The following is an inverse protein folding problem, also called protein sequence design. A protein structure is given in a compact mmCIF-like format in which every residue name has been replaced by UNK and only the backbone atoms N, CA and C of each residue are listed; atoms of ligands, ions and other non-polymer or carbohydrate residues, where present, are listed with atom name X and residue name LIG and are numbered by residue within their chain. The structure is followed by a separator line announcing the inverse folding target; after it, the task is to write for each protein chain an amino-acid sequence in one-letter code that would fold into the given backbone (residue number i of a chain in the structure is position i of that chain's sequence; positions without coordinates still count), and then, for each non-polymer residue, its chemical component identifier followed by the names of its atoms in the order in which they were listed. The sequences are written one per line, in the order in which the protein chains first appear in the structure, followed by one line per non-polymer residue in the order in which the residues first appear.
data_IF_522399349413
#
_entry.id   IF_522399349413
#
_cell.length_a   1.000
_cell.length_b   1.000
_cell.length_c   1.000
_cell.angle_alpha   90.00
_cell.angle_beta   90.00
_cell.angle_gamma   90.00
#
_symmetry.space_group_name_H-M   'P 1'
#
loop_
_entity.id
_entity.type
_entity.pdbx_description
1 polymer ?
#
# COMPACT_ATOMS: atom_id res chain seq x y z
N UNK A 1 4.71 -19.88 -5.47
CA UNK A 1 5.70 -18.96 -4.70
C UNK A 1 5.93 -17.35 -5.58
N UNK A 2 5.32 -16.81 -4.79
CA UNK A 2 5.65 -15.07 -5.68
C UNK A 2 6.93 -14.74 -4.96
N UNK A 3 7.98 -14.90 -5.61
CA UNK A 3 9.04 -14.39 -4.64
C UNK A 3 9.27 -12.94 -5.08
N UNK A 4 8.65 -11.70 -4.04
CA UNK A 4 8.83 -10.59 -4.11
C UNK A 4 10.40 -9.89 -3.66
N UNK A 5 10.97 -10.00 -5.25
CA UNK A 5 12.59 -9.60 -5.53
C UNK A 5 12.76 -8.66 -4.62
N UNK A 6 13.84 -8.34 -3.65
CA UNK A 6 13.80 -6.95 -3.50
C UNK A 6 14.73 -6.13 -4.62
N UNK A 7 13.47 -5.23 -5.39
CA UNK A 7 13.86 -4.70 -6.04
C UNK A 7 15.24 -3.55 -6.11
N UNK A 8 16.36 -3.74 -6.77
CA UNK A 8 17.30 -3.02 -6.56
C UNK A 8 16.98 -1.22 -6.53
N UNK A 9 17.47 -0.84 -6.05
CA UNK A 9 17.54 0.57 -5.53
C UNK A 9 17.83 1.08 -6.99
N UNK A 10 17.01 1.91 -7.81
CA UNK A 10 17.50 2.84 -8.31
C UNK A 10 17.67 4.30 -8.36
N UNK A 11 18.81 5.30 -8.56
CA UNK A 11 18.81 6.01 -8.19
C UNK A 11 17.60 6.99 -9.33
N UNK A 12 17.81 8.12 -8.57
CA UNK A 12 16.42 9.03 -9.48
C UNK A 12 16.86 10.44 -9.30
N UNK A 13 16.48 11.15 -9.90
CA UNK A 13 16.99 12.59 -9.94
C UNK A 13 15.91 13.04 -9.50
N UNK A 14 15.46 14.05 -8.56
CA UNK A 14 14.09 14.78 -7.81
C UNK A 14 14.75 16.32 -7.47
N UNK A 15 13.94 16.97 -7.61
CA UNK A 15 13.38 18.00 -7.46
C UNK A 15 13.21 18.95 -5.96
N UNK A 16 13.53 19.09 -5.10
CA UNK A 16 13.37 19.24 -3.43
C UNK A 16 13.75 20.58 -3.30
N UNK A 17 13.01 21.26 -2.47
CA UNK A 17 13.24 22.46 -2.01
C UNK A 17 14.33 22.68 -1.39
N UNK A 18 15.39 23.60 -1.40
CA UNK A 18 16.88 23.50 -1.28
C UNK A 18 17.28 23.98 0.40
N UNK A 19 15.77 24.61 0.82
CA UNK A 19 15.92 25.02 2.19
C UNK A 19 15.93 23.67 2.95
N UNK A 20 14.59 22.75 2.87
CA UNK A 20 14.26 21.50 3.69
C UNK A 20 15.61 20.84 3.33
N UNK A 21 16.11 20.49 2.33
CA UNK A 21 17.31 19.76 1.99
C UNK A 21 18.40 20.22 2.85
N UNK A 22 18.59 21.58 2.95
CA UNK A 22 19.61 22.30 4.14
C UNK A 22 19.28 21.85 5.54
N UNK A 23 18.11 21.91 5.69
CA UNK A 23 17.80 21.17 7.44
C UNK A 23 17.75 19.64 7.65
N UNK A 24 17.52 19.28 6.44
CA UNK A 24 17.29 17.72 6.85
C UNK A 24 18.98 16.89 6.62
N UNK A 25 19.88 17.34 5.97
CA UNK A 25 21.44 17.73 6.27
C UNK A 25 21.69 17.98 7.41
N UNK A 26 21.24 19.02 7.99
CA UNK A 26 21.62 19.94 9.52
C UNK A 26 21.23 18.52 10.75
N UNK A 27 20.19 18.23 10.30
CA UNK A 27 19.29 17.24 11.34
C UNK A 27 20.09 15.84 11.23
N UNK A 28 20.61 15.53 10.27
CA UNK A 28 21.43 14.19 9.52
C UNK A 28 20.35 13.34 8.97
N UNK A 29 19.16 13.60 8.50
CA UNK A 29 18.27 12.50 7.81
C UNK A 29 18.76 12.83 6.92
N UNK A 30 18.17 10.63 6.24
CA UNK A 30 18.17 10.42 5.34
C UNK A 30 17.64 10.71 4.42
N UNK A 31 17.37 11.69 3.45
CA UNK A 31 16.11 12.22 2.35
C UNK A 31 16.01 11.09 1.94
N UNK A 32 16.97 10.21 1.22
CA UNK A 32 16.83 9.19 0.42
C UNK A 32 15.85 8.09 0.66
N UNK A 33 16.29 7.40 2.42
CA UNK A 33 15.22 6.24 2.87
C UNK A 33 13.72 7.36 3.27
N UNK A 34 14.21 8.22 3.79
CA UNK A 34 12.50 9.29 4.05
C UNK A 34 11.50 9.46 2.73
N UNK A 35 12.17 9.23 1.30
CA UNK A 35 11.23 9.51 0.15
C UNK A 35 11.60 7.96 -0.37
N UNK A 36 11.93 7.24 -0.23
CA UNK A 36 11.75 5.43 -0.28
C UNK A 36 10.62 5.07 0.36
N UNK A 37 10.91 5.53 1.88
CA UNK A 37 9.55 4.92 3.24
C UNK A 37 8.14 5.46 2.26
N UNK A 38 8.27 6.64 2.01
CA UNK A 38 6.62 7.60 2.05
C UNK A 38 6.39 7.13 0.41
N UNK A 39 7.22 7.24 -0.57
CA UNK A 39 6.06 6.30 -1.60
C UNK A 39 6.21 5.24 -1.66
N UNK A 40 6.84 4.36 -0.93
CA UNK A 40 6.19 3.19 -0.66
C UNK A 40 4.78 3.20 -0.11
N UNK A 41 4.61 3.87 0.78
CA UNK A 41 3.24 4.09 1.78
C UNK A 41 2.27 4.65 0.49
N UNK A 42 2.37 5.82 -0.04
CA UNK A 42 1.71 5.78 -0.90
C UNK A 42 1.56 5.30 -2.29
N UNK A 43 1.98 4.39 -2.71
CA UNK A 43 1.91 3.45 -3.60
C UNK A 43 1.09 2.21 -3.15
N UNK A 44 1.19 2.25 -1.79
CA UNK A 44 0.58 0.93 -1.18
C UNK A 44 -0.96 1.39 -0.95
N UNK A 45 -1.38 2.61 -0.57
CA UNK A 45 -2.51 3.35 -0.25
C UNK A 45 -2.95 3.24 -1.62
N UNK A 46 -2.65 4.13 -2.68
CA UNK A 46 -3.04 4.16 -3.85
C UNK A 46 -3.62 2.85 -4.73
N UNK A 47 -2.79 1.85 -4.47
CA UNK A 47 -3.32 0.29 -5.06
C UNK A 47 -4.48 0.02 -4.30
N UNK A 48 -4.61 -0.02 -3.23
CA UNK A 48 -5.37 -0.31 -2.15
C UNK A 48 -6.61 0.61 -2.49
N UNK A 49 -6.65 1.81 -2.99
CA UNK A 49 -7.64 2.59 -3.31
C UNK A 49 -8.48 2.11 -4.46
N UNK A 50 -7.60 1.81 -5.44
CA UNK A 50 -7.81 1.37 -6.96
C UNK A 50 -8.34 0.07 -6.82
N UNK A 51 -8.26 -0.82 -5.90
CA UNK A 51 -8.73 -1.80 -6.05
C UNK A 51 -9.77 -2.14 -5.12
N UNK A 52 -10.48 -1.66 -4.28
CA UNK A 52 -11.44 -1.43 -3.31
C UNK A 52 -12.65 -0.51 -4.48
N UNK A 53 -11.94 0.16 -5.14
CA UNK A 53 -12.76 0.98 -6.42
C UNK A 53 -13.30 -0.40 -7.50
N UNK A 54 -12.33 -0.56 -8.46
CA UNK A 54 -12.26 -2.05 -9.24
C UNK A 54 -13.28 -3.16 -8.42
N UNK A 55 -13.32 -3.80 -7.19
CA UNK A 55 -14.09 -4.68 -6.51
C UNK A 55 -15.35 -4.52 -5.53
N UNK A 56 -15.73 -3.11 -5.80
CA UNK A 56 -16.49 -2.29 -5.14
C UNK A 56 -18.08 -3.00 -4.94
N UNK A 57 -18.48 -3.40 -6.28
CA UNK A 57 -19.48 -4.01 -7.14
C UNK A 57 -19.79 -5.57 -6.47
N UNK A 58 -18.35 -5.79 -6.41
CA UNK A 58 -18.82 -7.23 -6.13
C UNK A 58 -18.55 -7.93 -4.58
N UNK A 59 -17.66 -6.70 -3.98
CA UNK A 59 -18.29 -7.08 -2.72
C UNK A 59 -19.65 -6.46 -1.70
N UNK A 60 -20.12 -5.60 -2.82
CA UNK A 60 -21.45 -5.27 -2.23
C UNK A 60 -22.51 -6.28 -2.47
N UNK A 61 -22.06 -7.63 -3.62
CA UNK A 61 -22.95 -8.50 -4.16
C UNK A 61 -22.62 -9.56 -3.18
N UNK A 62 -21.41 -9.98 -3.08
CA UNK A 62 -20.97 -11.13 -1.93
C UNK A 62 -21.75 -10.64 -0.59
N UNK A 63 -21.23 -9.08 -0.07
CA UNK A 63 -22.07 -9.20 0.84
C UNK A 63 -23.28 -9.45 1.03
N UNK A 64 -24.57 -9.16 0.37
CA UNK A 64 -25.37 -9.44 -0.30
C UNK A 64 -26.03 -10.95 -0.26
N UNK A 65 -24.89 -11.49 -0.59
CA UNK A 65 -25.25 -13.30 -0.31
C UNK A 65 -24.85 -13.78 0.74
N UNK A 66 -24.47 -13.05 1.64
CA UNK A 66 -23.59 -14.11 2.74
C UNK A 66 -24.81 -13.17 3.78
N UNK A 67 -25.41 -12.23 3.65
CA UNK A 67 -26.41 -11.74 4.68
C UNK A 67 -27.89 -12.25 4.65
N UNK A 68 -28.11 -13.05 3.34
CA UNK A 68 -28.87 -13.95 2.92
C UNK A 68 -28.84 -15.27 3.54
N UNK A 69 -27.80 -16.10 2.80
CA UNK A 69 -27.53 -17.32 2.75
C UNK A 69 -26.46 -17.60 4.51
N UNK A 70 -26.08 -16.97 5.13
CA UNK A 70 -25.10 -17.22 5.62
C UNK A 70 -23.39 -17.38 5.20
N UNK A 71 -22.63 -17.15 5.79
CA UNK A 71 -21.10 -17.74 5.76
C UNK A 71 -21.03 -18.51 4.76
N UNK A 72 -20.17 -19.16 3.78
CA UNK A 72 -20.18 -20.66 2.92
C UNK A 72 -18.90 -21.38 4.11
N UNK A 73 -19.42 -22.53 4.35
CA UNK A 73 -18.71 -23.23 5.37
C UNK A 73 -19.36 -22.86 6.70
N UNK A 74 -19.73 -22.06 7.28
CA UNK A 74 -19.60 -21.87 8.56
C UNK A 74 -19.65 -23.07 9.46
N UNK A 75 -20.70 -24.13 8.83
CA UNK A 75 -21.04 -25.58 9.39
C UNK A 75 -19.57 -26.28 10.21
N UNK A 76 -18.20 -25.77 9.47
CA UNK A 76 -17.16 -26.68 9.50
C UNK A 76 -15.83 -25.97 10.41
N UNK A 77 -16.33 -24.59 10.78
CA UNK A 77 -15.73 -23.29 11.35
C UNK A 77 -15.16 -23.92 12.95
N UNK A 78 -14.15 -24.91 12.89
CA UNK A 78 -13.16 -25.15 14.02
C UNK A 78 -12.58 -24.30 14.46
N UNK A 79 -13.03 -23.74 16.20
CA UNK A 79 -12.04 -22.38 16.61
C UNK A 79 -10.74 -22.63 17.36
#
# INVERSE_FOLDING_TARGET
MIAHTASAKKATNLSLSADVLAEAKRLGINVSQACDEFLRELVRAERTRRWKAENAEFIVEYNRIVESEGLPLAEWRSF
#
